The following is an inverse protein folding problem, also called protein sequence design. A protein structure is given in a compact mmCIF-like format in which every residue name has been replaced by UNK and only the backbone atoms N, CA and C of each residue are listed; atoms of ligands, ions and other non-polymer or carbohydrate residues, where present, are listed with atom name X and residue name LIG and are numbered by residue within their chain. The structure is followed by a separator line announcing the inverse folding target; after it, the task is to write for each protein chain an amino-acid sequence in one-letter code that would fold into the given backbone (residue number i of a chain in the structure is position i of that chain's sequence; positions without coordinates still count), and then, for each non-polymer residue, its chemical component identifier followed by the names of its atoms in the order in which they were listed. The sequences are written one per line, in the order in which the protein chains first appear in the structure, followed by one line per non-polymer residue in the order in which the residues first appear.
data_IF_052870740815
#
_entry.id   IF_052870740815
#
_cell.length_a   1.000
_cell.length_b   1.000
_cell.length_c   1.000
_cell.angle_alpha   90.00
_cell.angle_beta   90.00
_cell.angle_gamma   90.00
#
_symmetry.space_group_name_H-M   'P 1'
#
loop_
_entity.id
_entity.type
_entity.pdbx_description
1 polymer ?
#
# COMPACT_ATOMS: atom_id res chain seq x y z
N UNK A 1 -9.30 28.63 -8.64
CA UNK A 1 -9.64 27.21 -9.12
C UNK A 1 -9.53 27.25 -10.58
N UNK A 2 -8.36 26.48 -11.68
CA UNK A 2 -7.86 26.08 -12.93
C UNK A 2 -8.40 25.90 -13.55
N UNK A 3 -9.57 24.69 -13.67
CA UNK A 3 -10.68 24.20 -14.51
C UNK A 3 -11.91 24.46 -13.49
N UNK A 4 -13.21 24.24 -14.29
CA UNK A 4 -14.20 24.32 -14.27
C UNK A 4 -14.95 23.60 -13.15
N UNK A 5 -15.83 23.89 -12.22
CA UNK A 5 -15.72 23.22 -10.76
C UNK A 5 -16.11 21.28 -10.85
N UNK A 6 -17.31 21.22 -12.40
CA UNK A 6 -17.66 19.99 -12.44
C UNK A 6 -17.02 18.65 -13.29
N UNK A 7 -15.65 19.54 -13.49
CA UNK A 7 -14.54 18.19 -14.42
C UNK A 7 -14.08 18.10 -13.67
N UNK A 8 -13.79 18.69 -11.85
CA UNK A 8 -12.93 18.16 -11.06
C UNK A 8 -12.70 16.83 -10.77
N UNK A 9 -14.30 16.27 -10.67
CA UNK A 9 -14.00 14.78 -10.38
C UNK A 9 -13.70 13.89 -11.16
N UNK A 10 -14.03 14.26 -12.54
CA UNK A 10 -13.27 13.86 -14.17
C UNK A 10 -11.57 13.76 -13.92
N UNK A 11 -11.33 14.83 -13.83
CA UNK A 11 -9.80 15.27 -13.50
C UNK A 11 -9.29 13.99 -12.36
N UNK A 12 -9.93 13.86 -11.12
CA UNK A 12 -9.46 13.51 -10.31
C UNK A 12 -9.46 11.63 -10.49
N UNK A 13 -10.51 11.14 -11.43
CA UNK A 13 -10.68 9.79 -11.57
C UNK A 13 -9.18 9.49 -12.64
N UNK A 14 -9.52 10.68 -14.14
CA UNK A 14 -7.88 10.30 -14.44
C UNK A 14 -6.79 10.02 -14.00
N UNK A 15 -6.33 11.15 -12.84
CA UNK A 15 -5.18 11.35 -12.16
C UNK A 15 -4.60 10.18 -11.77
N UNK A 16 -5.94 9.38 -10.73
CA UNK A 16 -5.87 8.52 -9.99
C UNK A 16 -5.14 7.39 -10.73
N UNK A 17 -6.18 7.29 -11.74
CA UNK A 17 -5.70 5.59 -12.76
C UNK A 17 -4.53 6.08 -13.18
N UNK A 18 -3.95 7.29 -13.93
CA UNK A 18 -2.63 7.02 -14.23
C UNK A 18 -1.83 6.99 -13.52
N UNK A 19 -2.14 7.14 -12.01
CA UNK A 19 -1.03 7.30 -11.21
C UNK A 19 -0.65 5.71 -10.81
N UNK A 20 -2.15 4.88 -10.62
CA UNK A 20 -2.00 3.51 -10.55
C UNK A 20 -1.32 2.95 -11.38
N UNK A 21 -1.48 3.08 -12.89
CA UNK A 21 -1.47 2.37 -13.94
C UNK A 21 0.43 2.62 -13.81
N UNK A 22 0.75 4.05 -13.74
CA UNK A 22 2.31 4.19 -13.73
C UNK A 22 3.30 3.76 -12.22
N UNK A 23 2.60 3.23 -11.13
CA UNK A 23 3.13 2.79 -9.82
C UNK A 23 3.58 4.08 -9.23
N UNK A 24 2.71 5.63 -9.33
CA UNK A 24 2.94 6.78 -8.58
C UNK A 24 2.33 6.66 -7.39
N UNK A 25 2.89 6.88 -6.91
CA UNK A 25 2.01 7.72 -5.32
C UNK A 25 1.16 8.68 -5.25
N UNK A 26 0.01 8.72 -5.25
CA UNK A 26 -1.02 9.78 -5.34
C UNK A 26 -1.83 10.06 -4.29
N UNK A 27 -2.28 11.34 -3.93
CA UNK A 27 -2.25 12.15 -2.52
C UNK A 27 -3.88 12.43 -3.05
N UNK A 28 -5.20 12.02 -2.55
CA UNK A 28 -6.34 12.59 -2.73
C UNK A 28 -6.64 13.96 -1.39
N UNK A 29 -6.51 14.89 -1.58
CA UNK A 29 -6.58 16.39 -0.77
C UNK A 29 -7.10 17.40 -0.77
N UNK A 30 -7.45 18.44 0.05
CA UNK A 30 -8.25 19.17 0.47
C UNK A 30 -9.72 18.83 0.31
N UNK A 31 -10.03 19.46 1.30
CA UNK A 31 -11.89 19.33 1.68
C UNK A 31 -12.41 18.32 1.68
N UNK A 32 -11.37 17.04 1.99
CA UNK A 32 -11.85 16.05 2.30
C UNK A 32 -12.95 15.78 3.65
N UNK A 33 -12.68 16.30 4.74
CA UNK A 33 -13.12 16.65 5.62
C UNK A 33 -13.81 18.12 6.85
N UNK A 34 -13.83 18.63 5.44
CA UNK A 34 -13.93 20.64 6.08
C UNK A 34 -14.74 21.07 7.10
N UNK A 35 -15.68 20.48 7.06
CA UNK A 35 -16.98 20.41 8.33
C UNK A 35 -16.32 20.24 9.32
N UNK A 36 -15.44 19.24 9.45
CA UNK A 36 -14.85 18.82 11.10
C UNK A 36 -13.67 19.78 11.64
N UNK A 37 -13.73 21.17 10.67
CA UNK A 37 -12.65 22.48 11.25
C UNK A 37 -13.46 22.22 12.60
N UNK A 38 -14.99 22.45 12.48
CA UNK A 38 -15.57 23.64 13.27
C UNK A 38 -16.75 22.20 14.20
N UNK A 39 -17.12 20.78 13.35
CA UNK A 39 -18.17 19.95 14.01
C UNK A 39 -17.61 18.88 14.26
N UNK A 40 -17.96 18.08 15.09
CA UNK A 40 -17.62 16.80 15.60
C UNK A 40 -17.59 15.68 14.64
N UNK A 41 -18.79 16.18 13.74
CA UNK A 41 -19.01 14.96 12.43
C UNK A 41 -19.12 15.26 11.24
N UNK A 42 -18.34 14.92 9.98
CA UNK A 42 -18.12 15.15 9.17
C UNK A 42 -19.79 15.27 8.25
N UNK A 43 -20.23 15.93 7.12
CA UNK A 43 -21.17 15.86 6.26
C UNK A 43 -21.19 14.55 5.47
N UNK A 44 -22.41 14.01 5.21
CA UNK A 44 -22.38 13.04 4.09
C UNK A 44 -21.90 12.58 2.96
N UNK A 45 -21.46 14.62 2.53
CA UNK A 45 -21.11 14.50 1.18
C UNK A 45 -19.37 14.13 1.26
N UNK A 46 -18.91 14.78 2.25
CA UNK A 46 -17.15 14.68 2.81
C UNK A 46 -17.03 13.21 3.04
N UNK A 47 -18.56 12.01 3.80
CA UNK A 47 -17.85 10.95 4.07
C UNK A 47 -17.28 10.05 2.86
N UNK A 48 -18.73 10.06 1.93
CA UNK A 48 -18.72 9.91 0.33
C UNK A 48 -17.74 10.14 -0.48
N UNK A 49 -16.96 11.24 -0.25
CA UNK A 49 -15.86 12.26 -1.16
C UNK A 49 -14.76 11.45 -0.54
N UNK A 50 -14.16 11.02 0.49
CA UNK A 50 -13.24 10.35 1.62
C UNK A 50 -13.29 8.73 0.68
N UNK A 51 -14.50 8.09 0.50
CA UNK A 51 -14.96 6.72 0.47
C UNK A 51 -14.08 6.67 -1.10
N UNK A 52 -14.91 7.40 -2.21
CA UNK A 52 -14.70 7.73 -3.15
C UNK A 52 -13.18 7.83 -3.44
N UNK A 53 -12.47 8.37 -3.19
CA UNK A 53 -11.17 8.71 -3.43
C UNK A 53 -10.25 7.72 -3.20
N UNK A 54 -10.74 6.66 -1.82
CA UNK A 54 -10.08 5.21 -1.58
C UNK A 54 -10.59 4.69 -2.74
N UNK A 55 -12.00 4.23 -3.38
CA UNK A 55 -12.06 3.51 -4.42
C UNK A 55 -12.14 3.85 -5.85
N UNK A 56 -11.51 4.42 -5.94
CA UNK A 56 -10.76 4.90 -7.20
C UNK A 56 -9.03 4.64 -6.79
N UNK A 57 -8.77 4.21 -5.80
CA UNK A 57 -7.31 3.98 -5.69
C UNK A 57 -6.35 4.45 -5.28
N UNK A 58 -6.54 5.64 -4.55
CA UNK A 58 -5.93 6.84 -3.90
C UNK A 58 -4.65 5.71 -2.94
N UNK A 59 -3.59 6.37 -2.73
CA UNK A 59 -2.68 5.59 -2.05
C UNK A 59 -2.85 6.50 -0.15
N UNK A 60 -3.08 7.57 -0.66
CA UNK A 60 -3.48 8.31 0.61
C UNK A 60 -4.78 9.54 0.36
N UNK A 61 -5.19 9.65 1.51
CA UNK A 61 -5.97 11.01 1.45
C UNK A 61 -5.52 11.81 2.70
N UNK A 62 -5.58 13.22 2.39
CA UNK A 62 -4.76 14.32 3.07
C UNK A 62 -6.21 15.09 4.12
N UNK A 63 -5.40 15.24 5.46
CA UNK A 63 -6.37 16.28 5.80
C UNK A 63 -5.56 17.89 6.09
N UNK A 64 -6.23 18.81 6.12
CA UNK A 64 -5.79 20.12 5.86
C UNK A 64 -5.95 20.83 7.41
N UNK A 65 -7.50 21.83 6.91
CA UNK A 65 -7.43 22.45 7.81
C UNK A 65 -7.82 21.88 9.93
N UNK A 66 -8.55 20.88 9.03
CA UNK A 66 -8.84 19.84 10.04
C UNK A 66 -8.00 19.77 11.29
N UNK A 67 -6.54 19.50 10.90
CA UNK A 67 -5.72 18.57 11.72
C UNK A 67 -4.82 19.70 12.12
N UNK A 68 -4.58 21.30 11.05
CA UNK A 68 -3.56 22.14 11.60
C UNK A 68 -4.25 23.18 12.31
N UNK A 69 -5.49 23.41 12.73
CA UNK A 69 -5.99 24.22 12.95
C UNK A 69 -7.91 23.88 13.65
N UNK A 70 -8.26 22.96 13.52
CA UNK A 70 -9.69 22.23 13.71
C UNK A 70 -9.94 22.05 15.19
N UNK A 71 -10.76 22.15 15.47
CA UNK A 71 -11.05 21.84 16.90
C UNK A 71 -11.17 20.25 17.40
N UNK A 72 -11.24 19.37 17.04
CA UNK A 72 -11.20 18.26 16.96
C UNK A 72 -10.01 17.11 16.43
N UNK A 73 -8.94 18.08 16.11
CA UNK A 73 -7.95 16.52 14.96
C UNK A 73 -7.20 15.77 15.28
N UNK A 74 -7.40 15.08 16.38
CA UNK A 74 -7.71 13.54 16.46
C UNK A 74 -9.20 12.68 16.19
N UNK A 75 -9.86 13.64 16.68
CA UNK A 75 -11.13 12.74 15.82
C UNK A 75 -11.53 13.03 14.53
N UNK A 76 -10.72 14.18 13.52
CA UNK A 76 -11.10 13.74 12.16
C UNK A 76 -10.00 12.97 11.59
N UNK A 77 -8.93 12.74 12.03
CA UNK A 77 -7.84 11.40 12.18
C UNK A 77 -8.79 10.22 12.33
N UNK A 78 -9.35 9.56 13.03
CA UNK A 78 -9.74 8.80 13.24
C UNK A 78 -11.25 8.30 12.41
N UNK A 79 -11.76 9.28 12.63
CA UNK A 79 -12.86 9.24 11.40
C UNK A 79 -12.38 8.80 10.30
N UNK A 80 -11.72 9.72 9.54
CA UNK A 80 -10.70 9.42 8.21
C UNK A 80 -10.32 7.89 8.05
N UNK A 81 -9.50 7.87 9.27
CA UNK A 81 -9.25 6.44 8.91
C UNK A 81 -10.35 5.18 8.95
N UNK A 82 -11.43 5.27 9.82
CA UNK A 82 -12.64 4.35 9.86
C UNK A 82 -13.20 4.49 8.89
N UNK A 83 -13.44 5.52 7.71
CA UNK A 83 -14.14 5.53 6.51
C UNK A 83 -12.98 4.87 5.73
N UNK A 84 -11.73 4.92 5.45
CA UNK A 84 -11.04 4.47 4.42
C UNK A 84 -11.12 2.65 5.00
N UNK A 85 -11.01 2.48 5.97
CA UNK A 85 -11.10 0.99 6.81
C UNK A 85 -12.26 0.29 5.78
N UNK A 86 -13.42 1.01 6.06
CA UNK A 86 -14.57 0.77 5.40
C UNK A 86 -14.64 0.31 4.12
N UNK A 87 -14.10 1.85 3.48
CA UNK A 87 -14.28 1.80 1.85
C UNK A 87 -12.83 0.30 1.64
N UNK A 88 -11.96 0.12 1.92
CA UNK A 88 -10.96 -0.87 1.79
C UNK A 88 -11.42 -2.18 1.45
N UNK A 89 -12.87 -2.47 2.22
CA UNK A 89 -13.65 -3.70 2.20
C UNK A 89 -14.35 -3.97 0.84
N UNK A 90 -14.75 -3.08 0.15
CA UNK A 90 -15.02 -3.01 -0.71
C UNK A 90 -14.38 -2.88 -2.21
N UNK A 91 -12.93 -2.81 -1.94
CA UNK A 91 -11.39 -3.36 -2.92
C UNK A 91 -11.53 -4.88 -3.63
N UNK A 92 -11.75 -4.90 -4.85
CA UNK A 92 -11.34 -6.38 -5.42
C UNK A 92 -10.07 -6.31 -5.86
N UNK A 93 -9.35 -7.02 -5.19
CA UNK A 93 -7.44 -7.09 -5.86
C UNK A 93 -7.51 -7.95 -7.46
N UNK A 94 -8.46 -8.58 -7.53
CA UNK A 94 -8.24 -9.22 -8.46
C UNK A 94 -9.20 -8.24 -9.80
N UNK A 95 -9.51 -7.62 -9.60
CA UNK A 95 -9.98 -6.55 -10.55
C UNK A 95 -9.11 -5.38 -10.77
N UNK A 96 -8.09 -4.96 -9.64
CA UNK A 96 -7.62 -4.06 -9.61
C UNK A 96 -5.76 -4.65 -10.38
N UNK A 97 -5.37 -6.14 -10.02
CA UNK A 97 -4.50 -6.34 -10.52
C UNK A 97 -4.30 -6.83 -12.14
N UNK A 98 -5.62 -7.28 -12.30
CA UNK A 98 -5.98 -7.35 -13.93
C UNK A 98 -5.42 -6.00 -14.85
N UNK A 99 -6.32 -5.42 -13.95
CA UNK A 99 -6.89 -3.69 -14.94
C UNK A 99 -5.18 -3.70 -15.16
N UNK A 100 -4.50 -3.21 -14.09
CA UNK A 100 -3.53 -2.42 -13.72
C UNK A 100 -2.02 -3.60 -14.75
N UNK A 101 -2.28 -4.81 -15.05
CA UNK A 101 -1.52 -5.79 -15.87
C UNK A 101 -1.57 -5.43 -17.84
N UNK A 102 -2.98 -5.31 -17.89
CA UNK A 102 -3.62 -4.81 -18.87
C UNK A 102 -3.29 -3.27 -19.79
N UNK A 103 -2.98 -2.29 -18.74
CA UNK A 103 -2.25 -1.24 -19.11
C UNK A 103 -1.14 -0.62 -18.70
N UNK A 104 -0.25 -1.74 -18.32
CA UNK A 104 1.12 -1.29 -18.07
C UNK A 104 2.28 -1.94 -19.28
N UNK A 105 2.84 -1.04 -19.62
CA UNK A 105 3.64 -1.05 -20.90
C UNK A 105 4.49 -2.21 -21.09
N UNK A 106 4.69 -3.23 -21.88
CA UNK A 106 5.06 -4.32 -22.32
C UNK A 106 6.32 -4.17 -23.20
N UNK A 107 7.40 -5.03 -23.16
CA UNK A 107 7.87 -5.77 -21.90
C UNK A 107 7.37 -5.26 -20.42
N UNK A 108 7.64 -6.17 -20.15
CA UNK A 108 7.85 -6.17 -17.99
C UNK A 108 9.17 -6.15 -17.67
N UNK A 109 9.57 -5.26 -16.77
CA UNK A 109 11.51 -5.58 -16.31
C UNK A 109 11.22 -6.56 -15.57
N UNK A 110 12.30 -7.12 -15.02
CA UNK A 110 12.26 -8.67 -13.82
C UNK A 110 11.63 -7.87 -13.05
N UNK A 111 11.66 -6.77 -12.02
CA UNK A 111 10.96 -6.53 -11.02
C UNK A 111 9.56 -6.24 -11.21
N UNK A 112 9.01 -5.70 -12.67
CA UNK A 112 7.76 -5.41 -12.91
C UNK A 112 7.23 -7.00 -12.54
N UNK A 113 8.08 -7.63 -13.40
CA UNK A 113 7.48 -9.00 -13.50
C UNK A 113 7.00 -9.81 -12.22
N UNK A 114 8.13 -9.98 -11.20
CA UNK A 114 8.44 -10.42 -10.41
C UNK A 114 7.06 -9.94 -8.87
N UNK A 115 6.76 -8.36 -8.93
CA UNK A 115 6.07 -7.94 -8.24
C UNK A 115 4.93 -8.55 -8.50
N UNK A 116 4.46 -8.31 -9.77
CA UNK A 116 3.19 -8.73 -10.60
C UNK A 116 2.94 -10.66 -10.10
N UNK A 117 3.85 -11.39 -10.29
CA UNK A 117 3.92 -12.50 -9.72
C UNK A 117 3.48 -12.66 -8.46
N UNK A 118 4.20 -12.20 -7.74
CA UNK A 118 4.36 -12.44 -6.00
C UNK A 118 2.68 -11.50 -5.49
N UNK A 119 2.14 -10.60 -5.87
CA UNK A 119 0.94 -10.39 -5.65
C UNK A 119 -0.33 -11.17 -6.03
N UNK A 120 0.03 -11.58 -7.60
CA UNK A 120 -0.95 -12.23 -7.82
C UNK A 120 -0.82 -13.59 -7.82
N UNK A 121 0.21 -14.78 -7.20
CA UNK A 121 0.55 -15.07 -6.63
C UNK A 121 -0.41 -15.52 -5.35
N UNK A 122 0.44 -14.30 -4.22
CA UNK A 122 -0.43 -14.24 -3.06
C UNK A 122 -2.10 -14.04 -3.12
N UNK A 123 -2.70 -13.75 -3.98
CA UNK A 123 -4.15 -13.71 -4.10
C UNK A 123 -4.20 -15.36 -4.13
N UNK A 124 -3.67 -15.99 -5.25
CA UNK A 124 -3.85 -17.86 -5.91
C UNK A 124 -3.82 -18.52 -5.22
N UNK A 125 -2.98 -18.35 -3.54
CA UNK A 125 -2.70 -19.10 -2.79
C UNK A 125 -3.32 -18.99 -1.15
N UNK A 126 -4.06 -17.84 -1.26
CA UNK A 126 -4.57 -17.26 -0.18
C UNK A 126 -3.90 -16.74 0.73
N UNK A 127 -2.54 -15.84 0.79
CA UNK A 127 -1.83 -15.74 1.38
C UNK A 127 -2.30 -14.56 2.32
N UNK A 128 -1.43 -14.85 3.75
CA UNK A 128 -1.76 -14.05 4.68
C UNK A 128 -0.87 -12.78 4.76
N UNK A 129 -0.02 -12.90 4.18
CA UNK A 129 1.17 -11.93 4.33
C UNK A 129 2.05 -12.19 3.48
N UNK A 130 2.98 -10.91 2.79
CA UNK A 130 3.38 -10.44 1.89
C UNK A 130 5.28 -9.98 2.35
N UNK A 131 6.08 -10.33 2.31
CA UNK A 131 7.31 -10.26 2.85
C UNK A 131 8.34 -9.82 1.51
N UNK A 132 8.69 -8.34 1.98
CA UNK A 132 9.67 -7.77 0.66
C UNK A 132 10.61 -7.57 1.38
N UNK A 133 11.93 -7.85 0.73
CA UNK A 133 13.05 -7.07 1.47
C UNK A 133 13.82 -6.12 0.37
N UNK A 134 14.14 -4.90 0.56
CA UNK A 134 14.14 -3.92 -0.19
C UNK A 134 15.45 -3.10 0.05
N UNK A 135 16.31 -2.37 -0.54
CA UNK A 135 17.41 -1.94 0.05
C UNK A 135 17.02 -0.04 -0.53
N UNK A 136 15.97 -0.12 -1.71
CA UNK A 136 16.27 1.94 -1.71
C UNK A 136 14.37 1.58 -1.93
N UNK A 137 13.51 0.95 -1.94
CA UNK A 137 12.13 0.81 -2.05
C UNK A 137 11.44 0.72 -3.47
N UNK A 138 12.35 0.18 -4.62
CA UNK A 138 11.83 0.06 -5.60
C UNK A 138 11.11 -1.46 -5.81
N UNK A 139 11.18 -2.56 -4.56
CA UNK A 139 10.34 -3.83 -4.98
C UNK A 139 8.71 -3.39 -3.92
N UNK A 140 9.15 -2.70 -3.10
CA UNK A 140 7.70 -2.16 -1.71
C UNK A 140 7.02 -1.39 -3.02
N UNK A 141 7.59 -0.54 -3.37
CA UNK A 141 7.22 0.17 -4.84
C UNK A 141 6.33 -0.41 -5.95
N UNK A 142 6.83 -1.22 -6.34
CA UNK A 142 6.52 -2.35 -7.48
C UNK A 142 5.30 -3.39 -6.67
N UNK A 143 5.40 -4.19 -5.40
CA UNK A 143 4.52 -4.50 -5.01
C UNK A 143 2.90 -3.80 -4.59
N UNK A 144 2.94 -2.64 -4.01
CA UNK A 144 1.76 -1.89 -4.17
C UNK A 144 1.30 -1.01 -4.87
N UNK A 145 1.94 -0.93 -6.41
CA UNK A 145 1.42 -0.69 -7.55
C UNK A 145 0.42 -1.63 -8.16
N UNK A 146 0.35 -3.36 -7.59
CA UNK A 146 -0.24 -4.16 -8.32
C UNK A 146 -1.75 -4.65 -7.29
N UNK A 147 -1.73 -3.43 -6.03
CA UNK A 147 -2.83 -3.98 -5.08
C UNK A 147 -2.65 -4.83 -4.53
N UNK A 148 -2.06 -5.41 -3.41
CA UNK A 148 -1.76 -7.01 -2.90
C UNK A 148 -3.27 -6.85 -1.67
N UNK A 149 -3.96 -8.49 -2.00
CA UNK A 149 -4.74 -8.58 -0.81
C UNK A 149 -4.91 -8.89 0.51
N UNK A 150 -3.50 -8.40 0.45
CA UNK A 150 -2.85 -8.76 2.18
C UNK A 150 -1.85 -8.07 2.30
N UNK A 151 -1.79 -7.58 3.93
CA UNK A 151 -0.55 -6.61 4.34
C UNK A 151 0.81 -7.32 3.40
N UNK A 152 1.62 -6.19 3.25
CA UNK A 152 3.24 -6.04 3.09
C UNK A 152 4.17 -5.99 3.79
N UNK A 153 4.92 -6.83 4.55
CA UNK A 153 5.86 -6.03 5.75
C UNK A 153 6.91 -5.94 4.61
N UNK A 154 7.62 -4.60 4.92
CA UNK A 154 8.83 -4.07 3.99
C UNK A 154 9.87 -4.34 4.84
N UNK A 155 11.01 -5.16 4.43
CA UNK A 155 11.97 -5.29 5.34
C UNK A 155 13.43 -4.40 4.65
N UNK A 156 13.95 -3.91 5.35
CA UNK A 156 14.46 -2.49 4.75
C UNK A 156 15.98 -2.00 6.02
N UNK A 157 16.84 -1.65 5.51
CA UNK A 157 18.03 -1.05 6.08
C UNK A 157 18.76 0.12 5.84
N UNK A 158 17.39 1.32 5.67
CA UNK A 158 17.31 2.41 5.40
C UNK A 158 16.20 3.01 5.75
N UNK A 159 16.33 3.36 7.08
CA UNK A 159 15.03 4.27 7.48
C UNK A 159 14.20 5.23 6.76
N UNK A 160 14.87 5.60 5.54
CA UNK A 160 14.41 6.92 5.23
C UNK A 160 13.59 6.10 4.07
N UNK A 161 13.61 4.64 3.26
CA UNK A 161 12.91 3.96 2.99
C UNK A 161 11.48 3.49 3.90
N UNK A 162 12.08 2.71 5.35
CA UNK A 162 11.26 2.27 6.13
C UNK A 162 9.94 3.41 6.48
N UNK A 163 10.41 4.60 6.27
CA UNK A 163 8.97 6.15 6.83
C UNK A 163 8.67 6.04 5.35
N UNK A 164 9.17 6.11 4.14
CA UNK A 164 8.08 6.09 2.95
C UNK A 164 6.99 5.03 3.25
N UNK A 165 7.39 3.79 3.46
CA UNK A 165 6.30 2.97 2.76
C UNK A 165 6.02 2.92 4.00
N UNK A 166 5.48 3.35 4.70
CA UNK A 166 4.67 3.54 5.85
C UNK A 166 3.33 4.23 5.66
N UNK A 167 3.75 4.93 4.28
CA UNK A 167 2.52 5.62 3.70
C UNK A 167 2.13 5.16 2.30
N UNK A 168 2.54 4.03 1.91
CA UNK A 168 1.92 3.18 0.82
C UNK A 168 1.72 2.29 1.15
N UNK A 169 0.36 2.21 0.08
CA UNK A 169 -0.49 0.98 0.06
C UNK A 169 -0.37 -0.11 0.83
N UNK A 170 -1.26 -0.41 1.55
CA UNK A 170 -0.84 -2.21 2.75
C UNK A 170 0.86 -2.62 2.93
N UNK A 171 1.59 -0.97 3.14
CA UNK A 171 2.90 -1.77 3.49
C UNK A 171 3.07 -1.16 5.14
N UNK A 172 3.92 -1.75 5.82
CA UNK A 172 4.37 -2.07 7.02
C UNK A 172 5.92 -1.92 6.89
N UNK A 173 6.65 -1.34 7.73
CA UNK A 173 7.86 -1.17 7.50
C UNK A 173 8.63 -2.07 8.52
N UNK A 174 9.32 -2.71 8.47
CA UNK A 174 10.12 -3.53 9.58
C UNK A 174 12.23 -3.01 9.05
N UNK A 175 12.57 -2.04 10.06
CA UNK A 175 13.74 -1.64 9.48
C UNK A 175 14.73 -2.68 10.96
N UNK A 176 16.15 -3.48 9.85
CA UNK A 176 16.98 -3.97 9.79
C UNK A 176 18.30 -3.43 10.07
N UNK A 177 19.31 -3.55 10.59
CA UNK A 177 20.61 -3.02 10.77
C UNK A 177 21.33 -3.48 9.52
N UNK A 178 21.18 -5.04 8.95
CA UNK A 178 22.14 -5.20 7.88
C UNK A 178 20.86 -6.57 6.67
N UNK A 179 20.87 -5.79 5.61
CA UNK A 179 20.54 -6.46 4.04
C UNK A 179 20.99 -7.65 3.79
N UNK A 180 22.33 -7.81 3.79
CA UNK A 180 23.52 -8.21 3.21
C UNK A 180 22.51 -10.03 2.88
N UNK A 181 22.89 -10.70 2.03
CA UNK A 181 22.51 -12.02 1.48
C UNK A 181 23.57 -12.94 3.17
N UNK A 182 21.85 -13.48 3.24
CA UNK A 182 22.51 -14.55 4.23
C UNK A 182 22.27 -14.40 5.31
N UNK A 183 22.23 -12.99 6.06
CA UNK A 183 22.15 -12.09 7.40
C UNK A 183 20.46 -12.37 7.42
N UNK A 184 19.45 -12.04 6.58
CA UNK A 184 18.15 -12.64 6.68
C UNK A 184 17.80 -13.61 6.07
N UNK A 185 17.82 -14.72 7.02
CA UNK A 185 16.50 -15.90 6.51
C UNK A 185 15.15 -15.06 6.91
N UNK A 186 14.49 -16.05 5.85
CA UNK A 186 13.02 -15.58 5.66
C UNK A 186 11.82 -17.01 5.85
N UNK A 187 12.54 -17.61 6.56
CA UNK A 187 11.63 -18.82 6.86
C UNK A 187 10.14 -18.54 7.49
N UNK A 188 9.54 -19.42 8.34
CA UNK A 188 8.61 -19.58 9.03
C UNK A 188 9.22 -19.36 10.43
N UNK A 189 10.04 -18.66 11.06
CA UNK A 189 10.92 -19.09 12.43
C UNK A 189 11.65 -17.10 12.09
N UNK A 190 11.83 -16.68 11.13
CA UNK A 190 12.65 -15.51 10.94
C UNK A 190 11.79 -14.27 11.48
N UNK A 191 12.79 -13.30 12.29
CA UNK A 191 12.44 -12.06 12.55
C UNK A 191 11.35 -11.84 11.78
N UNK A 192 11.10 -11.33 10.64
CA UNK A 192 9.76 -10.93 10.03
C UNK A 192 8.56 -11.55 10.16
N UNK A 193 8.56 -12.68 10.49
CA UNK A 193 7.35 -13.44 10.72
C UNK A 193 7.33 -12.97 12.26
N UNK A 194 8.29 -13.50 13.35
CA UNK A 194 7.64 -13.07 14.66
C UNK A 194 7.37 -11.38 14.24
N UNK A 195 7.63 -10.54 13.93
CA UNK A 195 7.39 -9.14 14.07
C UNK A 195 6.17 -9.29 13.16
N UNK A 196 5.49 -9.54 12.01
CA UNK A 196 4.42 -9.71 11.76
C UNK A 196 3.13 -10.22 12.63
N UNK A 197 3.59 -11.42 13.43
CA UNK A 197 2.64 -11.43 14.46
C UNK A 197 2.02 -11.14 15.49
N UNK A 198 3.43 -10.19 15.87
CA UNK A 198 3.41 -8.98 16.91
C UNK A 198 2.48 -8.20 16.97
N UNK A 199 2.72 -7.37 15.12
CA UNK A 199 1.85 -6.55 14.36
C UNK A 199 0.52 -6.48 14.20
N UNK A 200 0.05 -8.02 14.23
CA UNK A 200 -1.77 -8.83 14.56
C UNK A 200 -1.38 -8.73 12.45
N UNK A 201 -0.55 -8.77 11.70
CA UNK A 201 -0.47 -8.61 10.24
C UNK A 201 -0.54 -10.07 9.84
N UNK A 202 -0.59 -11.20 10.76
CA UNK A 202 -0.47 -12.65 10.63
C UNK A 202 -0.71 -13.10 11.51
N UNK A 203 -1.58 -14.29 11.87
CA UNK A 203 -2.40 -15.57 12.45
C UNK A 203 -1.22 -16.32 12.75
N UNK A 204 -0.22 -17.39 11.58
CA UNK A 204 0.26 -18.52 12.16
C UNK A 204 -0.11 -19.56 11.81
N UNK A 205 -1.26 -19.77 11.41
CA UNK A 205 -2.13 -21.20 11.48
C UNK A 205 -1.69 -21.86 10.02
N UNK A 206 -1.42 -22.03 9.72
CA UNK A 206 -0.64 -22.27 8.18
C UNK A 206 -0.70 -22.00 7.13
N UNK A 207 -0.89 -20.30 7.27
CA UNK A 207 -1.58 -19.70 5.89
C UNK A 207 -0.16 -19.40 5.49
N UNK A 208 -0.46 -19.33 4.11
CA UNK A 208 0.63 -18.91 2.68
C UNK A 208 1.66 -17.82 2.95
N UNK A 209 3.00 -17.62 3.15
CA UNK A 209 3.40 -16.30 3.04
C UNK A 209 4.51 -16.80 1.51
N UNK A 210 3.91 -15.19 0.68
CA UNK A 210 5.08 -14.73 -0.34
C UNK A 210 6.11 -13.78 -0.07
N UNK A 211 7.12 -14.43 -0.30
CA UNK A 211 8.35 -13.51 0.12
C UNK A 211 8.65 -12.70 -1.66
N UNK A 212 9.39 -11.68 -1.73
CA UNK A 212 9.89 -11.32 -2.91
C UNK A 212 11.03 -10.41 -2.22
N UNK A 213 12.20 -11.30 -2.40
CA UNK A 213 13.86 -11.11 -2.19
C UNK A 213 14.85 -11.25 -3.09
N UNK A 214 15.73 -10.68 -2.74
CA UNK A 214 17.04 -10.87 -3.97
C UNK A 214 17.53 -12.64 -3.15
N UNK A 215 18.83 -12.49 -4.13
CA UNK A 215 19.13 -14.19 -4.16
C UNK A 215 20.22 -14.06 -2.18
N UNK A 216 19.82 -15.03 -1.83
CA UNK A 216 20.15 -15.21 -0.17
C UNK A 216 19.14 -14.24 0.47
N UNK A 217 18.41 -14.07 0.34
CA UNK A 217 17.77 -12.99 1.03
C UNK A 217 17.87 -12.08 1.03
N UNK A 218 18.88 -11.21 0.53
CA UNK A 218 18.88 -9.81 0.43
C UNK A 218 17.89 -8.54 -0.53
N UNK A 219 18.91 -7.71 -1.17
CA UNK A 219 17.59 -6.83 -1.85
C UNK A 219 17.24 -6.79 -3.21
N UNK A 220 15.46 -7.18 -3.63
CA UNK A 220 15.11 -7.67 -4.48
C UNK A 220 14.95 -6.81 -5.49
N UNK A 221 15.74 -5.40 -5.15
CA UNK A 221 15.49 -4.18 -6.55
C UNK A 221 16.35 -4.15 -7.93
N UNK A 222 17.01 -5.01 -7.67
CA UNK A 222 17.90 -5.78 -8.77
C UNK A 222 17.80 -7.23 -9.64
N UNK A 223 17.65 -8.00 -8.49
CA UNK A 223 17.22 -9.69 -8.93
C UNK A 223 16.45 -10.33 -7.94
N UNK A 224 15.04 -9.57 -8.12
CA UNK A 224 14.11 -10.28 -7.25
C UNK A 224 13.97 -11.94 -7.52
N UNK A 225 13.62 -12.84 -6.61
CA UNK A 225 13.15 -13.77 -6.30
C UNK A 225 12.02 -13.74 -5.55
N UNK A 226 10.64 -14.53 -6.22
CA UNK A 226 9.46 -14.92 -5.67
C UNK A 226 9.45 -16.70 -5.34
N UNK A 227 9.54 -17.17 -3.89
CA UNK A 227 8.99 -17.69 -3.02
C UNK A 227 7.76 -17.68 -2.34
N UNK A 228 7.56 -18.93 -2.51
CA UNK A 228 6.01 -19.37 -1.29
C UNK A 228 6.31 -20.45 -0.88
N UNK A 229 5.60 -19.71 0.97
CA UNK A 229 5.75 -20.49 1.70
C UNK A 229 4.79 -21.31 2.28
N UNK A 230 4.46 -22.88 2.35
CA UNK A 230 3.52 -23.39 3.20
C UNK A 230 3.71 -23.31 5.06
#
# INVERSE_FOLDING_TARGET
MEIPSEKVPLAQKMLITKSNVAGRFVICATQMLESMCTNPLPTRAEMTDVANAVFDGADATMLSGETANGANPAVAVATMAAISANAELAHTSQAAISFIRDHTQRPFTTLESAAASAVGGALDCDAELIVVVTGAGAASRAMSKYRPSCPVLVVTADEAVGRQTGAIFAQFPMVVDDLSPGKFAWDKESPAIVKAKEMGLYSGNGSNIVVLAGPGGGDADKCPLVSFLE
#
